data_IF_319202764992
#
_entry.id   IF_319202764992
#
_cell.length_a   1.000
_cell.length_b   1.000
_cell.length_c   1.000
_cell.angle_alpha   90.00
_cell.angle_beta   90.00
_cell.angle_gamma   90.00
#
_symmetry.space_group_name_H-M   'P 1'
#
loop_
_entity.id
_entity.type
_entity.pdbx_description
1 polymer ?
#
# COMPACT_ATOMS: atom_id res chain seq x y z
N UNK A 1 -21.78 -0.14 21.53
CA UNK A 1 -21.23 0.45 22.24
C UNK A 1 -22.50 1.10 22.96
N UNK A 2 -22.50 0.44 24.48
CA UNK A 2 -24.02 1.40 25.15
C UNK A 2 -23.34 3.14 25.13
N UNK A 3 -24.56 3.81 25.02
CA UNK A 3 -24.14 5.35 24.98
C UNK A 3 -24.58 5.77 26.33
N UNK A 4 -23.86 6.39 26.64
CA UNK A 4 -23.91 6.85 28.08
C UNK A 4 -24.76 7.84 28.74
N UNK A 5 -25.40 8.22 27.67
CA UNK A 5 -26.07 9.39 27.89
C UNK A 5 -27.53 8.65 27.31
N UNK A 6 -27.65 8.07 26.23
CA UNK A 6 -29.36 7.35 25.84
C UNK A 6 -29.23 5.84 26.35
N UNK A 7 -28.96 5.16 27.19
CA UNK A 7 -28.33 4.10 27.49
C UNK A 7 -28.87 2.96 26.18
N UNK A 8 -28.51 3.19 24.96
CA UNK A 8 -28.50 2.22 24.10
C UNK A 8 -27.44 1.92 23.30
N UNK A 9 -27.93 0.68 22.54
CA UNK A 9 -26.76 0.39 22.21
C UNK A 9 -26.61 0.39 20.63
N UNK A 10 -25.64 1.67 20.74
CA UNK A 10 -24.95 2.07 19.09
C UNK A 10 -23.96 1.58 18.34
N UNK A 11 -23.62 1.21 17.42
CA UNK A 11 -22.27 0.76 16.55
C UNK A 11 -20.88 1.75 17.12
N UNK A 12 -20.15 1.28 17.16
CA UNK A 12 -19.00 2.06 17.72
C UNK A 12 -18.58 2.62 16.47
N UNK A 13 -17.55 3.26 16.22
CA UNK A 13 -17.00 4.45 14.76
C UNK A 13 -15.77 3.56 14.68
N UNK A 14 -14.94 4.02 13.97
CA UNK A 14 -14.16 3.60 13.37
C UNK A 14 -12.91 4.22 14.44
N UNK A 15 -12.70 4.94 15.03
CA UNK A 15 -11.68 5.57 16.16
C UNK A 15 -12.00 4.88 17.08
N UNK A 16 -12.94 5.09 17.44
CA UNK A 16 -13.28 3.82 19.01
C UNK A 16 -12.67 2.40 18.99
N UNK A 17 -13.13 1.81 17.42
CA UNK A 17 -12.28 0.30 16.80
C UNK A 17 -11.20 0.47 17.06
N UNK A 18 -10.35 1.50 17.08
CA UNK A 18 -9.16 1.61 16.77
C UNK A 18 -8.29 1.45 17.77
N UNK A 19 -9.31 2.29 19.12
CA UNK A 19 -9.04 2.46 20.60
C UNK A 19 -8.64 1.51 21.36
N UNK A 20 -9.61 0.68 20.92
CA UNK A 20 -10.32 -0.73 21.51
C UNK A 20 -9.41 -1.82 21.31
N UNK A 21 -9.04 -2.10 19.98
CA UNK A 21 -7.99 -3.10 19.05
C UNK A 21 -6.65 -2.98 18.73
N UNK A 22 -6.36 -1.49 19.42
CA UNK A 22 -5.01 -0.75 19.15
C UNK A 22 -4.31 -1.61 17.59
N UNK A 23 -5.11 -2.10 16.55
CA UNK A 23 -4.60 -2.57 15.47
C UNK A 23 -4.03 -1.63 14.82
N UNK A 24 -2.93 -2.04 13.74
CA UNK A 24 -3.19 -1.13 12.98
C UNK A 24 -3.83 -0.76 11.57
N UNK A 25 -3.58 0.44 10.78
CA UNK A 25 -4.79 1.03 10.02
C UNK A 25 -5.07 -0.18 9.24
N UNK A 26 -6.12 -0.39 8.32
CA UNK A 26 -5.73 -1.12 7.23
C UNK A 26 -5.18 -0.60 5.81
N UNK A 27 -5.78 0.55 6.22
CA UNK A 27 -5.00 1.48 4.86
C UNK A 27 -3.57 1.18 5.02
N UNK A 28 -2.75 1.38 6.40
CA UNK A 28 -1.51 0.92 6.81
C UNK A 28 -0.98 -0.46 6.24
N UNK A 29 -2.01 -1.53 6.87
CA UNK A 29 -1.79 -2.64 6.14
C UNK A 29 -1.67 -2.84 4.80
N UNK A 30 -2.60 -1.84 4.29
CA UNK A 30 -2.50 -2.39 2.20
C UNK A 30 -1.52 -1.83 1.56
N UNK A 31 -0.79 -0.70 2.28
CA UNK A 31 0.31 0.29 1.92
C UNK A 31 1.62 -0.97 2.68
N UNK A 32 1.59 -1.50 3.33
CA UNK A 32 2.90 -2.22 3.76
C UNK A 32 3.12 -3.30 2.80
N UNK A 33 1.83 -4.00 2.36
CA UNK A 33 1.30 -5.54 1.40
C UNK A 33 1.70 -4.87 0.02
N UNK A 34 1.55 -4.03 -0.27
CA UNK A 34 1.53 -3.56 -1.61
C UNK A 34 3.02 -2.84 -1.76
N UNK A 35 3.67 -2.30 -0.97
CA UNK A 35 5.47 -2.07 -0.31
C UNK A 35 6.14 -3.59 -0.86
N UNK A 36 6.08 -4.43 -0.20
CA UNK A 36 6.54 -5.40 0.54
C UNK A 36 6.22 -6.56 -1.26
N UNK A 37 5.42 -6.75 -1.71
CA UNK A 37 5.09 -7.15 -3.04
C UNK A 37 6.17 -6.53 -3.91
N UNK A 38 6.12 -5.38 -4.11
CA UNK A 38 6.52 -3.79 -5.32
C UNK A 38 8.05 -4.41 -4.74
N UNK A 39 8.81 -4.43 -4.08
CA UNK A 39 9.84 -4.77 -3.57
C UNK A 39 10.61 -6.26 -4.02
N UNK A 40 9.62 -7.59 -3.28
CA UNK A 40 9.87 -8.83 -4.03
C UNK A 40 9.87 -9.05 -5.45
N UNK A 41 8.68 -8.72 -6.16
CA UNK A 41 8.64 -8.27 -7.61
C UNK A 41 9.67 -7.95 -8.34
N UNK A 42 10.19 -6.57 -7.90
CA UNK A 42 11.39 -6.27 -8.37
C UNK A 42 12.72 -6.73 -8.72
N UNK A 43 12.86 -7.55 -7.67
CA UNK A 43 14.07 -8.33 -6.65
C UNK A 43 13.89 -9.61 -7.65
N UNK A 44 12.68 -10.45 -7.93
CA UNK A 44 12.63 -11.14 -8.55
C UNK A 44 13.44 -11.81 -9.70
N UNK A 45 14.32 -13.08 -9.40
CA UNK A 45 14.78 -13.92 -10.93
C UNK A 45 13.80 -14.20 -11.62
N UNK A 46 12.29 -13.99 -11.36
CA UNK A 46 11.41 -14.37 -12.51
C UNK A 46 11.28 -13.59 -13.75
N UNK A 47 11.59 -14.03 -14.86
CA UNK A 47 11.54 -13.58 -15.90
C UNK A 47 10.45 -12.64 -16.41
N UNK A 48 8.95 -13.43 -15.70
CA UNK A 48 7.74 -13.03 -16.53
C UNK A 48 7.59 -11.58 -15.86
N UNK A 49 8.09 -11.42 -14.14
CA UNK A 49 7.43 -10.48 -13.02
C UNK A 49 8.39 -9.48 -13.65
N UNK A 50 9.42 -9.45 -14.19
CA UNK A 50 10.63 -8.67 -15.12
C UNK A 50 9.91 -7.89 -16.47
N UNK A 51 9.11 -8.86 -17.18
CA UNK A 51 8.78 -8.40 -18.60
C UNK A 51 7.15 -7.54 -17.97
N UNK A 52 6.82 -7.72 -16.52
CA UNK A 52 5.34 -7.22 -16.95
C UNK A 52 5.32 -6.22 -16.03
N UNK A 53 6.62 -5.86 -14.75
CA UNK A 53 7.25 -4.73 -14.27
C UNK A 53 7.34 -3.53 -15.42
N UNK A 54 8.14 -3.56 -16.34
CA UNK A 54 8.88 -2.79 -17.66
C UNK A 54 7.99 -2.49 -18.34
N UNK A 55 7.36 -3.59 -19.10
CA UNK A 55 6.29 -3.27 -20.54
C UNK A 55 5.13 -2.06 -19.85
N UNK A 56 5.28 -1.29 -20.48
CA UNK A 56 4.20 -0.66 -20.70
C UNK A 56 3.09 -0.74 -22.11
N UNK A 57 1.83 -1.43 -21.64
CA UNK A 57 0.78 -1.85 -22.26
C UNK A 57 0.65 -0.56 -23.30
N UNK A 58 0.63 -0.56 -23.96
CA UNK A 58 -0.04 0.85 -25.60
C UNK A 58 -1.63 0.29 -25.72
N UNK A 59 -1.74 1.21 -25.97
CA UNK A 59 -3.80 1.46 -26.74
C UNK A 59 -4.32 1.92 -25.13
N UNK A 60 -5.68 2.63 -25.56
CA UNK A 60 -7.13 3.14 -24.51
C UNK A 60 -6.89 2.11 -23.68
N UNK A 61 -7.60 2.61 -22.47
CA UNK A 61 -8.36 1.56 -21.70
C UNK A 61 -9.63 1.85 -21.65
N UNK A 62 -10.82 0.46 -22.14
CA UNK A 62 -12.04 0.78 -21.35
C UNK A 62 -12.24 1.55 -19.96
N UNK A 63 -13.85 2.02 -20.34
CA UNK A 63 -13.83 2.63 -19.29
C UNK A 63 -14.77 2.03 -17.96
N UNK A 64 -14.88 2.54 -17.23
CA UNK A 64 -14.89 1.56 -15.60
C UNK A 64 -13.93 1.24 -14.83
N UNK A 65 -12.28 0.98 -15.27
CA UNK A 65 -11.02 0.60 -14.09
C UNK A 65 -10.89 1.74 -13.61
N UNK A 66 -10.41 1.47 -12.24
CA UNK A 66 -9.37 3.18 -11.87
C UNK A 66 -8.41 3.65 -12.61
N UNK A 67 -8.53 4.77 -12.33
CA UNK A 67 -7.79 5.62 -13.42
C UNK A 67 -6.16 5.24 -12.83
N UNK A 68 -5.71 5.08 -11.26
CA UNK A 68 -4.60 4.62 -10.90
C UNK A 68 -4.10 3.00 -11.03
N UNK A 69 -2.87 3.23 -12.02
CA UNK A 69 -2.11 1.81 -11.85
C UNK A 69 -1.32 1.12 -10.84
N UNK A 70 -1.59 -0.03 -10.31
CA UNK A 70 -0.96 -0.33 -9.39
C UNK A 70 0.76 0.60 -9.47
N UNK A 71 1.36 0.46 -10.44
CA UNK A 71 2.66 1.12 -10.16
C UNK A 71 2.69 2.49 -9.39
N UNK A 72 1.55 3.68 -10.22
CA UNK A 72 1.33 4.69 -10.13
C UNK A 72 1.25 4.05 -8.19
N UNK A 73 0.03 3.89 -7.64
CA UNK A 73 -0.09 3.33 -6.17
C UNK A 73 1.38 3.11 -5.74
N UNK A 74 2.31 2.28 -5.86
CA UNK A 74 3.81 2.15 -5.04
C UNK A 74 4.72 3.44 -5.36
N UNK A 75 4.57 4.20 -6.07
CA UNK A 75 5.24 6.01 -6.33
C UNK A 75 4.42 6.36 -5.34
N UNK A 76 3.05 6.67 -4.88
CA UNK A 76 2.56 7.61 -3.85
C UNK A 76 3.04 6.61 -2.85
N UNK A 77 2.52 5.66 -2.23
CA UNK A 77 3.00 5.10 -1.59
C UNK A 77 4.58 5.20 -0.60
N UNK A 78 5.63 4.85 -1.59
CA UNK A 78 7.14 5.31 -1.32
C UNK A 78 7.52 6.91 -1.58
N UNK A 79 6.77 7.59 -2.17
CA UNK A 79 6.63 9.28 -1.94
C UNK A 79 6.69 9.52 -0.78
N UNK A 80 4.98 8.82 0.18
CA UNK A 80 4.82 9.45 1.17
C UNK A 80 5.57 8.76 2.24
N UNK A 81 6.83 8.15 2.28
CA UNK A 81 7.72 7.43 2.94
C UNK A 81 8.96 8.20 2.97
N UNK A 82 9.02 9.18 1.99
CA UNK A 82 9.87 9.31 1.84
C UNK A 82 11.03 8.92 0.91
N UNK A 83 10.93 8.14 0.46
CA UNK A 83 11.85 7.46 -0.66
C UNK A 83 12.37 7.46 -1.75
N UNK A 84 11.67 9.35 -2.20
CA UNK A 84 11.87 9.82 -3.58
C UNK A 84 11.28 9.20 -4.71
N UNK A 85 11.46 9.60 -5.95
CA UNK A 85 10.29 9.17 -7.25
C UNK A 85 10.26 8.25 -7.39
N UNK A 86 11.82 7.92 -7.87
CA UNK A 86 12.62 6.28 -8.64
C UNK A 86 12.20 4.74 -7.32
N UNK A 87 11.08 4.64 -7.44
CA UNK A 87 10.60 3.52 -5.83
C UNK A 87 11.49 2.03 -6.75
N UNK A 88 11.77 1.70 -8.00
CA UNK A 88 12.59 0.79 -8.50
C UNK A 88 14.24 0.69 -7.85
N UNK A 89 14.71 2.13 -8.07
CA UNK A 89 15.96 2.23 -7.48
C UNK A 89 15.85 2.37 -5.70
N UNK A 90 15.22 2.64 -5.22
CA UNK A 90 14.89 2.15 -3.81
C UNK A 90 14.50 0.88 -3.63
N UNK A 91 13.66 0.04 -4.51
CA UNK A 91 13.72 -1.30 -3.91
C UNK A 91 14.56 -2.29 -4.59
N UNK A 92 15.69 -1.64 -4.90
CA UNK A 92 17.22 -2.61 -5.02
C UNK A 92 17.94 -2.83 -4.28
N UNK A 93 17.59 -0.83 -2.94
CA UNK A 93 18.52 -1.49 -1.83
C UNK A 93 17.37 -1.98 -0.46
N UNK A 94 18.01 -3.52 -0.73
CA UNK A 94 17.15 -4.53 0.53
C UNK A 94 16.74 -3.91 1.55
N UNK A 95 17.55 -3.14 2.35
CA UNK A 95 17.59 -2.94 3.83
C UNK A 95 16.86 -1.29 3.89
N UNK A 96 17.05 -0.51 2.87
CA UNK A 96 16.50 0.79 2.97
C UNK A 96 14.65 0.53 2.25
N UNK A 97 14.55 -0.29 1.65
CA UNK A 97 13.07 -0.98 1.65
C UNK A 97 12.86 -1.43 2.64
N UNK A 98 13.03 -2.36 3.23
CA UNK A 98 12.59 -2.73 4.33
C UNK A 98 12.46 -1.76 5.60
N UNK A 99 13.24 -0.68 5.61
CA UNK A 99 12.78 0.19 6.59
C UNK A 99 11.78 1.00 6.11
N UNK A 100 11.73 1.38 4.72
CA UNK A 100 10.18 2.41 4.06
C UNK A 100 9.43 1.75 4.28
N UNK A 101 8.96 0.16 4.12
CA UNK A 101 7.55 -0.76 3.76
C UNK A 101 7.13 -1.20 5.76
N UNK A 102 8.28 -0.64 6.76
CA UNK A 102 8.10 -1.05 8.32
C UNK A 102 7.70 0.15 9.24
N UNK A 103 8.08 1.37 8.53
CA UNK A 103 7.47 2.40 9.12
C UNK A 103 6.05 3.21 8.88
N UNK A 104 5.16 2.23 8.89
CA UNK A 104 3.51 2.88 9.04
C UNK A 104 3.45 2.33 9.76
#
# INVERSE_FOLDING_TARGET
>A
MKDSSSNEWRIRTNNELGLLFQKPNVLDTIRSRRLKWAGHAWRSQNPLLRIVLEKDPVGKRPLGRPRMRWEDLVKKDVSTLGGGSDWKERASDRDGWREGCLTG
#
